data_IF_804886860909
#
_entry.id   IF_804886860909
#
_cell.length_a   1.000
_cell.length_b   1.000
_cell.length_c   1.000
_cell.angle_alpha   90.00
_cell.angle_beta   90.00
_cell.angle_gamma   90.00
#
_symmetry.space_group_name_H-M   'P 1'
#
loop_
_entity.id
_entity.type
_entity.pdbx_description
1 polymer ?
#
# COMPACT_ATOMS: atom_id res chain seq x y z
N UNK A 1 -77.88 53.27 36.30
CA UNK A 1 -76.47 54.33 36.66
C UNK A 1 -76.19 53.75 37.66
N UNK A 2 -74.83 53.52 37.19
CA UNK A 2 -73.78 53.16 38.57
C UNK A 2 -73.63 52.09 38.80
N UNK A 3 -72.83 50.48 38.36
CA UNK A 3 -71.26 50.56 38.48
C UNK A 3 -70.94 50.20 39.68
N UNK A 4 -70.93 48.95 39.93
CA UNK A 4 -70.23 48.04 41.16
C UNK A 4 -68.63 47.43 40.43
N UNK A 5 -67.70 47.64 41.51
CA UNK A 5 -66.49 47.44 41.62
C UNK A 5 -66.25 46.07 42.19
N UNK A 6 -65.17 45.64 41.78
CA UNK A 6 -64.19 44.51 41.58
C UNK A 6 -64.98 43.04 42.56
N UNK A 7 -64.96 41.84 42.79
CA UNK A 7 -64.21 40.54 43.79
C UNK A 7 -63.90 39.75 42.45
N UNK A 8 -62.47 39.52 42.79
CA UNK A 8 -61.68 38.54 42.01
C UNK A 8 -61.69 37.22 42.65
N UNK A 9 -61.85 36.39 42.63
CA UNK A 9 -61.80 34.99 43.10
C UNK A 9 -60.59 34.29 42.14
N UNK A 10 -59.43 34.14 42.58
CA UNK A 10 -58.14 32.95 42.20
C UNK A 10 -58.77 31.65 41.52
N UNK A 11 -58.85 31.33 40.60
CA UNK A 11 -59.61 30.35 39.79
C UNK A 11 -57.89 29.61 39.59
N UNK A 12 -57.72 28.50 40.76
CA UNK A 12 -56.31 27.98 40.05
C UNK A 12 -56.88 26.93 39.20
N UNK A 13 -56.33 27.56 38.24
CA UNK A 13 -56.06 26.57 36.77
C UNK A 13 -54.94 25.60 36.87
N UNK A 14 -55.35 24.43 37.56
CA UNK A 14 -54.85 23.08 37.13
C UNK A 14 -54.26 22.70 35.71
N UNK A 15 -53.71 23.66 35.10
CA UNK A 15 -53.20 22.92 34.35
C UNK A 15 -52.44 21.48 33.52
N UNK A 16 -52.51 21.00 33.15
CA UNK A 16 -52.64 19.53 33.08
C UNK A 16 -52.04 19.67 31.24
N UNK A 17 -50.71 20.05 32.08
CA UNK A 17 -49.53 19.91 30.65
C UNK A 17 -49.55 18.00 30.37
N UNK A 18 -50.69 17.66 29.59
CA UNK A 18 -50.13 16.52 28.89
C UNK A 18 -49.25 16.94 28.15
N UNK A 19 -47.83 16.18 28.55
CA UNK A 19 -46.69 15.62 28.16
C UNK A 19 -47.28 14.98 27.00
N UNK A 20 -47.20 15.57 25.78
CA UNK A 20 -47.71 14.80 24.96
C UNK A 20 -46.14 14.29 24.54
N UNK A 21 -45.63 13.17 24.53
CA UNK A 21 -44.42 12.80 24.09
C UNK A 21 -45.05 12.50 22.33
N UNK A 22 -44.27 13.88 21.67
CA UNK A 22 -44.12 13.74 20.48
C UNK A 22 -42.97 12.61 20.59
N UNK A 23 -43.38 11.59 19.49
CA UNK A 23 -42.38 10.95 19.23
C UNK A 23 -41.57 10.85 17.98
N UNK A 24 -40.74 11.53 18.16
CA UNK A 24 -39.87 11.84 16.86
C UNK A 24 -39.67 10.33 16.42
N UNK A 25 -40.39 10.03 15.47
CA UNK A 25 -40.14 8.75 14.59
C UNK A 25 -39.75 9.38 12.95
N UNK A 26 -38.78 10.33 13.00
CA UNK A 26 -38.26 10.73 12.21
C UNK A 26 -36.89 10.49 11.94
N UNK A 27 -36.17 9.67 12.41
CA UNK A 27 -34.44 9.19 12.73
C UNK A 27 -34.79 8.25 10.89
N UNK A 28 -34.68 8.68 10.21
CA UNK A 28 -34.02 7.40 8.47
C UNK A 28 -33.26 6.66 9.07
N UNK A 29 -32.75 5.56 8.81
CA UNK A 29 -32.13 5.01 9.55
C UNK A 29 -31.45 5.69 8.43
N UNK A 30 -29.89 5.91 9.25
CA UNK A 30 -28.19 6.31 8.25
C UNK A 30 -27.95 5.11 7.57
N UNK A 31 -28.21 5.20 6.20
CA UNK A 31 -27.45 4.09 5.19
C UNK A 31 -26.40 3.73 5.55
N UNK A 32 -26.35 2.72 6.44
CA UNK A 32 -25.11 2.03 6.49
C UNK A 32 -23.95 2.16 5.15
N UNK A 33 -23.21 3.31 5.36
CA UNK A 33 -22.31 3.34 3.89
C UNK A 33 -21.27 2.25 3.80
N UNK A 34 -21.73 1.31 2.65
CA UNK A 34 -21.01 0.35 1.84
C UNK A 34 -19.65 0.73 1.62
N UNK A 35 -18.61 0.66 2.68
CA UNK A 35 -17.18 1.05 2.09
C UNK A 35 -16.43 0.03 1.16
N UNK A 36 -16.13 0.64 -0.23
CA UNK A 36 -15.71 -0.47 -1.08
C UNK A 36 -13.99 -0.94 -0.63
N UNK A 37 -13.74 -1.97 -0.96
CA UNK A 37 -12.89 -3.09 -1.06
C UNK A 37 -12.08 -3.26 -1.82
N UNK A 38 -10.89 -2.79 -2.11
CA UNK A 38 -10.02 -2.43 -3.32
C UNK A 38 -9.44 -3.51 -3.53
N UNK A 39 -9.17 -4.89 -4.32
CA UNK A 39 -8.82 -5.86 -4.48
C UNK A 39 -7.82 -6.08 -4.56
N UNK A 40 -6.90 -4.87 -5.52
CA UNK A 40 -6.01 -4.83 -5.85
C UNK A 40 -4.99 -3.52 -5.56
N UNK A 41 -4.02 -3.62 -5.83
CA UNK A 41 -3.43 -1.77 -5.65
C UNK A 41 -3.85 -1.17 -6.71
N UNK A 42 -4.13 0.58 -5.64
CA UNK A 42 -4.73 0.91 -6.33
C UNK A 42 -3.66 2.47 -6.63
N UNK A 43 -2.59 2.52 -6.65
CA UNK A 43 -1.08 3.13 -6.79
C UNK A 43 -1.57 3.60 -8.26
N UNK A 44 -1.73 5.25 -8.52
CA UNK A 44 -1.64 5.97 -10.12
C UNK A 44 -0.23 5.87 -10.19
N UNK A 45 -0.09 5.43 -11.53
CA UNK A 45 1.21 4.76 -12.39
C UNK A 45 2.55 6.65 -12.26
N UNK A 46 1.49 7.46 -11.80
CA UNK A 46 2.58 8.85 -11.57
C UNK A 46 1.23 9.56 -10.69
N UNK A 47 2.36 10.34 -9.47
CA UNK A 47 1.58 11.28 -9.05
C UNK A 47 2.36 12.73 -9.55
N UNK A 48 1.61 14.12 -9.57
CA UNK A 48 2.86 15.30 -9.75
C UNK A 48 3.24 15.54 -10.66
N UNK A 49 3.49 14.84 -11.98
CA UNK A 49 3.75 14.33 -13.00
C UNK A 49 5.31 13.63 -13.00
N UNK A 50 5.73 13.02 -11.82
CA UNK A 50 6.60 11.87 -11.95
C UNK A 50 6.10 10.02 -11.35
N UNK A 51 6.65 9.28 -12.03
CA UNK A 51 6.22 8.08 -11.97
C UNK A 51 6.43 7.34 -10.30
N UNK A 52 5.32 6.48 -10.22
CA UNK A 52 5.25 6.12 -8.68
C UNK A 52 5.98 4.76 -8.49
N UNK A 53 7.18 4.67 -8.03
CA UNK A 53 8.15 3.65 -7.77
C UNK A 53 7.44 2.85 -6.80
N UNK A 54 6.91 1.31 -7.38
CA UNK A 54 6.51 0.67 -5.93
C UNK A 54 7.53 -0.14 -4.96
N UNK A 55 7.56 0.74 -3.96
CA UNK A 55 8.50 0.26 -2.72
C UNK A 55 7.81 -0.89 -2.12
N UNK A 56 6.95 -1.65 -2.22
CA UNK A 56 6.30 -2.68 -1.27
C UNK A 56 4.71 -2.04 -0.39
N UNK A 57 4.62 -3.10 0.90
CA UNK A 57 3.21 -2.72 1.26
C UNK A 57 3.70 -3.12 2.47
N UNK A 58 2.43 -2.59 3.39
CA UNK A 58 2.03 -2.54 4.90
C UNK A 58 0.94 -2.68 5.05
N UNK A 59 0.78 -3.42 6.18
CA UNK A 59 -0.80 -3.92 6.41
C UNK A 59 -1.28 -3.47 8.20
N UNK A 60 -2.41 -2.87 7.67
CA UNK A 60 -2.67 -2.19 9.12
C UNK A 60 -3.79 -2.59 9.44
N UNK A 61 -4.80 -2.32 10.65
CA UNK A 61 -5.94 -3.35 11.27
C UNK A 61 -7.00 -2.03 11.48
N UNK A 62 -7.01 -0.98 10.78
CA UNK A 62 -7.60 0.33 10.82
C UNK A 62 -7.91 1.44 10.10
N UNK A 63 -8.65 1.66 9.09
CA UNK A 63 -9.00 2.68 7.78
C UNK A 63 -8.63 3.72 8.19
N UNK A 64 -8.88 3.84 9.48
CA UNK A 64 -8.71 5.20 10.35
C UNK A 64 -7.92 5.00 11.23
N UNK A 65 -6.42 5.79 11.04
CA UNK A 65 -5.24 5.59 11.64
C UNK A 65 -4.40 6.56 11.49
N UNK A 66 -3.41 6.84 12.87
CA UNK A 66 -2.49 8.26 13.01
C UNK A 66 -1.15 7.39 11.96
N UNK A 67 -0.99 8.36 10.88
CA UNK A 67 -0.21 8.50 10.50
C UNK A 67 1.38 9.62 10.68
N UNK A 68 2.54 9.02 10.63
CA UNK A 68 3.45 9.34 11.72
C UNK A 68 4.77 10.00 10.14
N UNK A 69 5.60 10.66 10.55
CA UNK A 69 6.54 11.13 9.40
C UNK A 69 7.86 11.53 9.89
N UNK A 70 9.04 10.77 9.48
CA UNK A 70 10.72 11.78 9.89
C UNK A 70 11.44 11.09 9.22
N UNK A 71 12.84 11.89 8.92
CA UNK A 71 13.57 12.02 8.50
C UNK A 71 14.19 9.97 8.56
N UNK A 72 14.47 9.31 7.53
CA UNK A 72 15.19 7.76 7.72
C UNK A 72 16.43 7.81 8.25
N UNK A 73 17.19 8.47 7.63
CA UNK A 73 18.72 8.63 8.33
C UNK A 73 19.42 9.69 8.63
N UNK A 74 19.98 10.44 7.92
CA UNK A 74 20.54 11.65 8.40
C UNK A 74 20.04 13.04 8.20
N UNK A 75 19.31 13.95 9.53
CA UNK A 75 18.39 15.14 8.92
C UNK A 75 19.56 16.32 8.31
N UNK A 76 19.23 16.47 7.62
CA UNK A 76 20.29 17.36 6.18
C UNK A 76 19.25 18.20 5.30
N UNK A 77 17.70 18.48 5.82
CA UNK A 77 17.19 19.50 5.06
C UNK A 77 16.09 18.56 3.89
N UNK A 78 15.90 17.59 4.10
CA UNK A 78 14.83 16.60 3.07
C UNK A 78 13.47 17.44 3.39
N UNK A 79 12.62 17.98 2.15
CA UNK A 79 11.42 18.89 2.54
C UNK A 79 10.62 17.79 1.38
N UNK A 80 9.63 17.28 2.15
CA UNK A 80 9.15 16.78 1.24
C UNK A 80 7.04 16.77 1.41
N UNK A 81 6.28 16.35 0.22
CA UNK A 81 4.84 16.26 0.91
C UNK A 81 4.43 14.58 1.04
N UNK A 82 3.51 14.49 1.43
CA UNK A 82 3.24 12.82 1.69
C UNK A 82 1.43 12.75 1.08
N UNK A 83 1.76 11.93 0.50
CA UNK A 83 0.19 11.67 -0.65
C UNK A 83 -0.46 10.27 -0.22
N UNK A 84 -1.72 10.46 0.44
CA UNK A 84 -2.19 9.08 1.05
C UNK A 84 -3.58 9.02 0.10
N UNK A 85 -3.94 8.34 -1.00
CA UNK A 85 -5.44 8.07 -2.17
C UNK A 85 -5.66 9.77 -2.75
N UNK A 86 -4.43 9.59 -3.29
CA UNK A 86 -4.55 11.51 -3.81
C UNK A 86 -4.81 12.55 -3.15
N UNK A 87 -4.51 12.56 -1.93
CA UNK A 87 -4.76 13.69 -0.63
C UNK A 87 -3.83 13.86 -0.33
N UNK A 88 -2.80 15.23 -0.58
CA UNK A 88 -1.51 16.21 0.20
C UNK A 88 -2.12 15.84 1.76
N UNK A 89 -1.70 15.15 2.78
CA UNK A 89 -2.01 14.96 3.85
C UNK A 89 -0.78 15.61 4.90
N UNK A 90 0.00 15.54 4.25
CA UNK A 90 1.35 16.41 4.99
C UNK A 90 1.77 17.45 3.81
N UNK A 91 1.71 19.06 3.67
CA UNK A 91 2.28 19.47 2.62
C UNK A 91 3.52 20.19 3.03
N UNK A 92 4.74 19.31 2.08
CA UNK A 92 6.27 20.90 1.70
C UNK A 92 6.77 21.23 3.31
N UNK A 93 7.07 20.12 4.18
CA UNK A 93 7.17 19.99 4.78
C UNK A 93 8.59 19.73 5.39
N UNK A 94 9.35 20.20 6.12
CA UNK A 94 11.05 19.87 6.71
C UNK A 94 10.97 18.32 7.29
N UNK A 95 11.58 17.34 7.28
CA UNK A 95 11.88 15.96 8.21
C UNK A 95 12.69 16.35 9.49
N UNK A 96 12.41 16.00 10.09
CA UNK A 96 13.61 15.86 11.49
C UNK A 96 13.46 14.80 11.65
N UNK A 97 14.44 13.85 13.13
CA UNK A 97 14.48 12.75 13.23
C UNK A 97 13.10 12.53 13.85
N UNK A 98 13.28 11.17 14.60
CA UNK A 98 11.88 10.29 15.30
C UNK A 98 11.78 10.75 16.45
N UNK A 99 12.84 11.73 17.15
CA UNK A 99 12.12 12.34 18.50
C UNK A 99 11.25 13.48 17.76
N UNK A 100 10.94 13.71 16.65
CA UNK A 100 10.03 14.88 16.86
C UNK A 100 9.14 14.70 15.05
N UNK A 101 8.37 13.69 15.25
CA UNK A 101 7.90 12.99 14.24
C UNK A 101 6.56 14.50 13.61
N UNK A 102 6.23 14.48 12.01
CA UNK A 102 4.95 14.81 11.82
C UNK A 102 3.94 14.24 11.74
N UNK A 103 2.99 14.20 12.43
CA UNK A 103 1.81 13.01 12.36
C UNK A 103 0.59 13.54 12.02
N UNK A 104 0.08 12.90 11.56
CA UNK A 104 -1.92 13.12 11.13
C UNK A 104 -2.61 12.06 11.32
N UNK A 105 -3.85 12.50 11.52
CA UNK A 105 -4.87 11.37 11.54
C UNK A 105 -5.64 11.38 10.03
N UNK A 106 -5.45 10.20 9.73
CA UNK A 106 -6.37 10.11 8.22
C UNK A 106 -7.46 8.99 7.97
N UNK A 107 -8.21 9.04 7.39
CA UNK A 107 -9.13 8.06 7.22
C UNK A 107 -8.89 7.51 5.54
N UNK A 108 -8.53 6.43 5.37
CA UNK A 108 -8.17 6.03 3.71
C UNK A 108 -9.40 5.64 2.96
N UNK A 109 -10.29 5.79 3.70
CA UNK A 109 -11.85 5.90 2.31
C UNK A 109 -11.90 4.18 2.26
N UNK A 110 -11.15 3.64 1.67
CA UNK A 110 -11.46 2.17 1.50
C UNK A 110 -10.85 1.24 2.15
N UNK A 111 -11.68 -0.31 2.52
CA UNK A 111 -11.17 -1.33 3.22
C UNK A 111 -10.01 -2.07 1.59
N UNK A 112 -9.60 -2.90 2.68
CA UNK A 112 -8.07 -3.36 1.23
C UNK A 112 -6.95 -2.64 1.46
N UNK A 113 -7.18 -2.30 -0.20
CA UNK A 113 -5.68 -1.70 -1.19
C UNK A 113 -6.12 -0.04 -1.03
N UNK A 114 -5.36 0.36 0.04
CA UNK A 114 -5.19 1.81 -0.28
C UNK A 114 -3.27 2.44 -0.36
N UNK A 115 -3.11 3.33 -0.90
CA UNK A 115 -1.49 4.18 -0.93
C UNK A 115 -0.90 5.34 -0.05
N UNK A 116 0.54 5.64 0.32
CA UNK A 116 0.98 6.21 0.48
C UNK A 116 1.98 6.51 -0.28
N UNK A 117 2.25 7.67 -0.85
CA UNK A 117 3.06 8.35 -1.62
C UNK A 117 3.57 9.19 -0.88
N UNK A 118 5.52 8.74 -0.57
CA UNK A 118 6.39 10.41 -0.51
C UNK A 118 7.06 10.97 -1.81
N UNK A 119 6.45 12.78 -1.68
CA UNK A 119 6.81 13.30 -2.96
C UNK A 119 7.91 14.09 -2.22
N UNK A 120 9.03 14.13 -2.99
CA UNK A 120 10.36 14.92 -2.32
C UNK A 120 10.82 16.23 -3.23
N UNK A 121 10.40 17.08 -2.15
CA UNK A 121 10.77 18.26 -3.19
C UNK A 121 12.11 19.16 -3.39
N UNK A 122 12.97 18.94 -2.17
CA UNK A 122 14.50 18.68 -2.94
C UNK A 122 15.09 17.48 -2.90
N UNK A 123 16.38 17.09 -2.39
CA UNK A 123 17.13 16.20 -2.38
C UNK A 123 18.23 15.95 -1.04
N UNK A 124 17.40 17.01 -0.14
CA UNK A 124 18.41 17.29 1.29
C UNK A 124 19.92 17.65 0.81
N UNK A 125 20.90 17.81 1.68
CA UNK A 125 22.23 17.48 1.18
C UNK A 125 22.92 16.26 0.70
N UNK A 126 22.24 15.23 1.19
CA UNK A 126 22.51 13.39 0.97
C UNK A 126 21.31 12.94 0.07
N UNK A 127 21.37 13.22 -1.14
CA UNK A 127 20.02 11.90 -2.01
C UNK A 127 20.43 10.34 -2.01
N UNK A 128 19.34 9.53 -2.16
CA UNK A 128 18.15 10.45 -2.03
C UNK A 128 17.16 10.99 -0.83
N UNK A 129 16.24 11.54 -1.40
CA UNK A 129 15.34 11.76 -0.12
C UNK A 129 14.59 10.52 0.42
N UNK A 130 14.81 10.76 1.91
CA UNK A 130 14.74 9.17 2.60
C UNK A 130 13.57 9.60 3.88
N UNK A 131 12.28 8.82 3.74
CA UNK A 131 11.55 9.35 5.05
C UNK A 131 11.10 7.76 5.47
N UNK A 132 11.11 7.81 7.03
CA UNK A 132 10.19 7.23 7.90
C UNK A 132 8.88 7.17 7.64
N UNK A 133 7.71 6.27 7.03
CA UNK A 133 6.58 6.45 7.24
C UNK A 133 6.09 5.16 8.41
N UNK A 134 5.43 5.52 9.70
CA UNK A 134 4.85 4.92 10.73
C UNK A 134 3.18 5.47 10.57
N UNK A 135 2.92 3.74 10.37
CA UNK A 135 1.13 3.59 10.14
C UNK A 135 0.76 2.72 11.28
N UNK A 136 -0.27 3.34 12.12
CA UNK A 136 -0.87 2.51 13.64
C UNK A 136 0.50 1.74 13.52
N UNK A 137 2.05 2.25 14.07
CA UNK A 137 3.44 1.79 14.98
C UNK A 137 4.12 0.59 13.65
N UNK A 138 3.57 0.10 12.48
CA UNK A 138 4.29 0.04 11.10
C UNK A 138 4.61 0.99 10.52
N UNK A 139 5.98 0.42 10.69
CA UNK A 139 7.04 1.58 9.86
C UNK A 139 7.68 0.89 8.76
N UNK A 140 7.71 2.08 7.15
CA UNK A 140 8.47 1.62 6.47
C UNK A 140 9.17 2.56 5.90
N UNK A 141 10.13 2.36 4.90
CA UNK A 141 10.83 3.30 4.64
C UNK A 141 10.68 3.72 3.04
N UNK A 142 10.26 5.07 2.45
CA UNK A 142 10.25 5.53 1.28
C UNK A 142 11.24 6.38 1.16
N UNK A 143 11.49 6.00 -0.22
CA UNK A 143 12.69 7.18 -1.17
C UNK A 143 11.90 7.63 -1.88
N UNK A 144 12.49 9.00 -2.26
CA UNK A 144 12.05 9.73 -3.35
C UNK A 144 13.91 10.85 -4.00
N UNK A 145 13.12 10.51 -5.13
CA UNK A 145 13.87 12.32 -5.89
C UNK A 145 13.16 13.14 -6.67
N UNK A 146 14.18 13.76 -7.24
CA UNK A 146 13.52 15.00 -8.14
C UNK A 146 12.58 14.42 -9.60
N UNK A 147 13.12 13.27 -9.80
CA UNK A 147 12.52 12.29 -10.86
C UNK A 147 11.88 11.49 -10.72
N UNK A 148 11.49 10.60 -9.73
CA UNK A 148 10.56 9.80 -9.06
C UNK A 148 9.99 9.91 -7.82
N UNK A 149 8.89 9.45 -7.83
CA UNK A 149 8.36 9.05 -6.35
C UNK A 149 8.40 7.72 -5.85
N UNK A 150 8.19 7.73 -4.24
CA UNK A 150 8.54 6.44 -3.75
C UNK A 150 6.67 5.82 -3.25
N UNK A 151 6.26 4.91 -3.83
CA UNK A 151 4.89 5.01 -3.03
C UNK A 151 4.64 3.24 -2.62
N UNK A 152 4.07 3.13 -1.95
CA UNK A 152 3.92 1.90 -0.51
C UNK A 152 1.84 1.49 -0.72
N UNK A 153 1.84 0.10 -0.53
CA UNK A 153 0.30 -0.24 -0.59
C UNK A 153 0.05 -0.08 1.13
N UNK A 154 -0.88 0.04 1.47
CA UNK A 154 -1.51 0.40 2.84
C UNK A 154 -2.50 -0.68 2.68
N UNK A 155 -2.44 -1.95 3.64
CA UNK A 155 -4.15 -2.85 3.18
C UNK A 155 -4.55 -2.67 4.43
N UNK A 156 -5.90 -2.10 4.39
CA UNK A 156 -6.89 -2.65 5.71
C UNK A 156 -6.77 -4.48 5.62
N UNK A 157 -6.58 -4.67 6.78
CA UNK A 157 -6.57 -6.40 6.90
C UNK A 157 -8.30 -6.61 7.30
N UNK A 158 -8.32 -8.02 6.81
CA UNK A 158 -9.80 -8.42 7.44
C UNK A 158 -10.93 -8.36 5.95
N UNK A 159 -10.73 -8.26 5.15
CA UNK A 159 -11.37 -7.98 4.13
C UNK A 159 -10.91 -9.22 2.82
N UNK A 160 -9.79 -10.57 2.99
CA UNK A 160 -9.63 -11.25 2.15
C UNK A 160 -8.46 -10.78 0.94
N UNK A 161 -8.08 -9.86 1.29
CA UNK A 161 -7.14 -9.28 1.06
C UNK A 161 -5.57 -9.07 1.50
N UNK A 162 -4.47 -9.09 1.28
CA UNK A 162 -3.39 -8.65 2.12
C UNK A 162 -1.88 -8.39 1.53
N UNK A 163 -0.89 -7.78 2.15
CA UNK A 163 0.45 -8.29 1.05
C UNK A 163 0.78 -8.95 0.04
N UNK A 164 0.16 -10.23 -0.03
CA UNK A 164 0.54 -11.18 -1.24
C UNK A 164 -0.19 -10.73 -2.36
N UNK A 165 -1.03 -10.04 -2.27
CA UNK A 165 -1.86 -9.10 -3.37
C UNK A 165 -1.15 -7.94 -3.85
N UNK A 166 -0.23 -7.42 -3.58
CA UNK A 166 0.32 -6.25 -3.82
C UNK A 166 1.19 -6.32 -4.61
N UNK A 167 1.44 -5.58 -5.51
CA UNK A 167 2.19 -5.43 -6.85
C UNK A 167 2.04 -5.77 -8.57
N UNK A 168 1.18 -6.07 -8.60
CA UNK A 168 0.00 -6.52 -9.28
C UNK A 168 -0.57 -5.43 -10.50
N UNK A 169 0.05 -4.91 -11.14
CA UNK A 169 -0.75 -3.48 -11.67
C UNK A 169 0.36 -3.11 -13.02
N UNK A 170 -0.12 -3.86 -13.84
CA UNK A 170 -0.50 -3.32 -15.19
C UNK A 170 0.38 -3.84 -16.67
N UNK A 171 -0.94 -4.61 -17.70
CA UNK A 171 -0.88 -4.75 -19.25
C UNK A 171 -1.78 -5.76 -19.46
N UNK A 172 -2.80 -4.93 -20.15
CA UNK A 172 -3.90 -5.62 -20.60
C UNK A 172 -3.31 -6.65 -22.20
N UNK A 173 -4.33 -7.66 -22.28
CA UNK A 173 -4.43 -8.85 -23.22
C UNK A 173 -5.79 -9.89 -22.99
N UNK A 174 -6.81 -9.74 -23.97
CA UNK A 174 -8.08 -10.19 -23.25
C UNK A 174 -8.03 -11.77 -23.74
N UNK A 175 -8.74 -12.04 -22.96
CA UNK A 175 -9.01 -13.95 -23.05
C UNK A 175 -10.49 -13.68 -21.76
N UNK A 176 -11.72 -14.04 -22.47
CA UNK A 176 -12.82 -14.42 -21.12
C UNK A 176 -12.55 -15.87 -20.12
N UNK A 177 -13.49 -15.66 -19.31
CA UNK A 177 -13.52 -17.04 -18.41
C UNK A 177 -13.60 -17.23 -16.84
N UNK A 178 -14.69 -17.23 -16.30
CA UNK A 178 -14.92 -17.19 -15.08
C UNK A 178 -14.23 -17.86 -14.19
N UNK A 179 -14.01 -17.33 -13.10
CA UNK A 179 -13.90 -18.37 -12.05
C UNK A 179 -12.94 -19.40 -11.80
N UNK A 180 -11.76 -19.24 -10.44
CA UNK A 180 -10.92 -20.75 -10.36
C UNK A 180 -9.77 -19.74 -10.35
N UNK A 181 -8.85 -19.81 -8.65
CA UNK A 181 -7.67 -19.88 -8.82
C UNK A 181 -6.70 -20.71 -9.70
N UNK A 182 -6.03 -20.26 -9.73
CA UNK A 182 -4.73 -21.01 -11.19
C UNK A 182 -4.78 -22.63 -10.49
N UNK A 183 -4.45 -22.79 -8.95
CA UNK A 183 -3.58 -23.43 -8.33
C UNK A 183 -2.30 -23.97 -8.53
N UNK A 184 -1.74 -22.27 -9.31
CA UNK A 184 -0.09 -22.48 -9.95
C UNK A 184 0.54 -21.25 -9.16
N UNK A 185 1.59 -21.30 -9.28
CA UNK A 185 2.66 -20.05 -8.46
C UNK A 185 3.54 -20.08 -9.58
N UNK A 186 4.07 -18.86 -9.52
CA UNK A 186 5.47 -18.07 -10.69
C UNK A 186 6.95 -17.84 -9.70
N UNK A 187 7.54 -18.26 -10.21
CA UNK A 187 8.98 -17.93 -9.82
C UNK A 187 9.95 -16.96 -10.56
N UNK A 188 10.62 -15.88 -9.85
CA UNK A 188 11.49 -14.77 -10.49
C UNK A 188 12.95 -15.10 -9.88
N UNK A 189 13.61 -15.76 -10.95
CA UNK A 189 15.59 -15.50 -10.16
C UNK A 189 15.73 -14.37 -10.58
N UNK A 190 16.94 -13.55 -9.91
CA UNK A 190 17.17 -11.97 -9.98
C UNK A 190 18.34 -11.57 -9.50
N UNK A 191 19.39 -10.95 -9.69
CA UNK A 191 20.48 -10.28 -9.02
C UNK A 191 20.43 -8.79 -8.81
N UNK A 192 21.19 -7.92 -7.72
CA UNK A 192 21.07 -7.33 -7.46
C UNK A 192 22.11 -5.89 -8.06
N UNK A 193 23.32 -6.57 -8.93
CA UNK A 193 24.31 -5.93 -9.35
C UNK A 193 24.66 -6.71 -10.51
N UNK A 194 25.72 -6.18 -11.47
CA UNK A 194 26.21 -7.12 -12.50
C UNK A 194 27.53 -7.69 -11.93
N UNK A 195 27.56 -9.11 -11.79
CA UNK A 195 28.78 -9.82 -11.32
C UNK A 195 29.48 -9.74 -12.52
N UNK A 196 29.80 -8.86 -13.85
CA UNK A 196 30.69 -9.19 -15.06
C UNK A 196 30.68 -10.18 -15.76
N UNK A 197 29.78 -11.47 -15.50
CA UNK A 197 29.79 -12.49 -15.46
C UNK A 197 29.02 -13.13 -16.75
N UNK A 198 28.29 -11.94 -17.48
CA UNK A 198 27.45 -11.82 -18.70
C UNK A 198 26.12 -12.30 -18.12
N UNK A 199 25.23 -13.12 -19.10
CA UNK A 199 23.91 -13.58 -18.71
C UNK A 199 23.91 -14.67 -17.70
N UNK A 200 23.05 -14.96 -16.91
CA UNK A 200 23.05 -16.46 -16.03
C UNK A 200 22.00 -16.76 -16.40
N UNK A 201 22.07 -18.52 -17.00
CA UNK A 201 21.32 -19.04 -17.23
C UNK A 201 20.80 -20.14 -16.06
N UNK A 202 19.63 -19.69 -15.54
CA UNK A 202 18.81 -20.78 -14.45
C UNK A 202 18.19 -21.84 -14.97
N UNK A 203 18.57 -22.94 -14.32
CA UNK A 203 17.87 -24.03 -14.86
C UNK A 203 16.95 -24.50 -13.98
N UNK A 204 15.34 -24.97 -13.71
CA UNK A 204 14.72 -25.32 -12.47
C UNK A 204 14.22 -27.01 -13.13
N UNK A 205 15.21 -27.62 -12.26
CA UNK A 205 14.57 -29.31 -12.56
C UNK A 205 13.60 -29.18 -12.95
N UNK A 206 13.40 -30.00 -14.20
CA UNK A 206 12.09 -30.68 -14.28
C UNK A 206 10.89 -29.64 -15.22
N UNK A 207 11.23 -28.42 -15.38
CA UNK A 207 10.76 -27.08 -16.18
C UNK A 207 11.00 -26.83 -16.67
N UNK A 208 12.53 -26.12 -17.24
CA UNK A 208 13.23 -26.05 -18.38
C UNK A 208 14.33 -24.52 -17.59
N UNK A 209 14.49 -23.69 -18.64
CA UNK A 209 15.99 -22.91 -18.35
C UNK A 209 14.85 -21.69 -18.51
N UNK A 210 15.40 -20.44 -17.83
CA UNK A 210 15.72 -18.96 -18.31
C UNK A 210 16.60 -18.24 -17.72
N UNK A 211 16.93 -17.33 -18.25
CA UNK A 211 18.35 -16.48 -18.68
C UNK A 211 17.67 -15.18 -17.80
N UNK A 212 18.71 -14.84 -16.98
CA UNK A 212 18.98 -13.34 -15.65
C UNK A 212 19.85 -12.71 -16.98
N UNK A 213 19.21 -11.70 -17.75
CA UNK A 213 19.82 -10.34 -18.80
C UNK A 213 20.59 -9.32 -18.04
N UNK A 214 19.68 -9.24 -16.79
CA UNK A 214 20.04 -7.81 -16.47
C UNK A 214 19.68 -7.79 -14.86
N UNK A 215 20.28 -6.60 -14.14
CA UNK A 215 19.93 -6.37 -12.65
C UNK A 215 19.06 -5.46 -12.11
N UNK A 216 18.21 -5.52 -11.28
CA UNK A 216 17.70 -4.56 -10.59
C UNK A 216 18.35 -3.91 -9.19
N UNK A 217 18.51 -2.45 -9.30
CA UNK A 217 19.73 -1.92 -8.57
C UNK A 217 19.00 -1.47 -7.39
N UNK A 218 17.72 -2.00 -6.98
CA UNK A 218 16.86 -1.48 -5.88
C UNK A 218 15.29 -2.02 -5.80
N UNK A 219 15.11 -2.76 -5.02
CA UNK A 219 13.97 -3.31 -3.83
C UNK A 219 14.18 -4.56 -4.74
N UNK A 220 13.00 -5.75 -4.28
CA UNK A 220 12.81 -7.13 -5.14
C UNK A 220 11.42 -7.12 -6.19
N UNK A 221 12.79 -7.64 -7.43
CA UNK A 221 11.48 -7.42 -8.66
C UNK A 221 10.21 -8.35 -8.26
N UNK A 222 8.89 -7.88 -8.91
CA UNK A 222 7.81 -9.15 -9.25
C UNK A 222 8.07 -10.48 -9.91
N UNK A 223 6.92 -11.16 -9.90
CA UNK A 223 7.31 -12.49 -11.25
C UNK A 223 6.74 -11.89 -12.36
N UNK A 224 6.26 -10.59 -12.68
CA UNK A 224 6.20 -10.12 -14.38
C UNK A 224 7.19 -10.13 -15.20
N UNK A 225 7.22 -10.97 -16.69
CA UNK A 225 7.79 -10.99 -17.27
C UNK A 225 8.15 -9.52 -17.65
N UNK A 226 9.54 -8.99 -17.60
CA UNK A 226 9.79 -7.88 -17.80
C UNK A 226 11.35 -7.84 -18.73
N UNK A 227 11.74 -9.37 -19.20
CA UNK A 227 12.87 -9.27 -19.95
C UNK A 227 14.32 -9.67 -18.93
N UNK A 228 14.18 -8.96 -17.43
CA UNK A 228 15.37 -9.06 -17.18
C UNK A 228 15.53 -10.32 -16.12
N UNK A 229 14.79 -10.52 -15.60
CA UNK A 229 14.50 -11.25 -14.99
C UNK A 229 14.92 -13.07 -15.51
N UNK A 230 15.02 -13.96 -14.62
CA UNK A 230 14.87 -15.23 -14.74
C UNK A 230 13.55 -15.92 -14.74
N UNK A 231 12.20 -15.80 -15.42
CA UNK A 231 10.96 -16.26 -15.01
C UNK A 231 10.49 -17.67 -15.20
N UNK A 232 9.94 -18.50 -14.15
CA UNK A 232 9.17 -19.52 -14.26
C UNK A 232 8.19 -19.10 -13.89
N UNK A 233 7.03 -19.20 -15.12
CA UNK A 233 5.24 -18.69 -14.84
C UNK A 233 4.34 -20.50 -14.71
N UNK A 234 3.38 -20.12 -14.54
CA UNK A 234 2.31 -21.29 -14.30
C UNK A 234 2.55 -23.04 -13.54
N UNK A 235 3.80 -22.84 -12.53
CA UNK A 235 4.28 -23.69 -11.69
C UNK A 235 3.06 -24.67 -10.88
N UNK A 236 3.29 -25.74 -10.94
CA UNK A 236 2.33 -26.60 -9.65
C UNK A 236 3.35 -26.01 -9.08
N UNK A 237 2.26 -25.60 -7.60
CA UNK A 237 2.75 -26.05 -5.62
C UNK A 237 3.82 -27.31 -5.33
N UNK A 238 5.18 -27.07 -5.50
CA UNK A 238 5.74 -28.02 -4.57
C UNK A 238 6.96 -26.91 -4.56
N UNK A 239 8.17 -28.39 -4.12
CA UNK A 239 9.71 -27.47 -3.90
C UNK A 239 10.24 -28.27 -5.56
N UNK A 240 11.15 -27.22 -5.84
CA UNK A 240 11.81 -27.49 -6.87
C UNK A 240 13.03 -27.21 -6.65
N UNK A 241 13.79 -28.02 -7.49
CA UNK A 241 15.45 -27.63 -6.94
C UNK A 241 15.76 -26.87 -8.30
N UNK A 242 17.11 -25.69 -8.34
CA UNK A 242 17.21 -25.35 -8.98
C UNK A 242 18.84 -25.49 -9.11
N UNK A 243 19.39 -24.84 -10.48
CA UNK A 243 21.18 -24.62 -10.11
C UNK A 243 21.41 -23.49 -11.73
N UNK A 244 21.97 -22.51 -11.35
CA UNK A 244 22.08 -21.11 -12.08
C UNK A 244 23.60 -21.31 -12.79
N UNK A 245 24.11 -20.80 -13.31
CA UNK A 245 25.55 -20.06 -14.05
C UNK A 245 25.96 -19.43 -15.14
N UNK A 246 26.68 -18.78 -14.67
CA UNK A 246 27.37 -17.80 -15.69
C UNK A 246 28.87 -18.18 -15.55
N UNK A 247 29.54 -17.35 -16.47
CA UNK A 247 30.97 -17.43 -16.56
C UNK A 247 31.96 -17.05 -15.06
N UNK A 248 32.18 -18.28 -15.01
CA UNK A 248 33.16 -18.46 -13.10
C UNK A 248 32.26 -18.26 -11.80
N UNK A 249 30.90 -18.21 -12.17
CA UNK A 249 29.92 -18.49 -11.31
C UNK A 249 29.34 -19.49 -11.09
N UNK A 250 27.87 -20.38 -10.13
CA UNK A 250 27.21 -20.98 -9.78
C UNK A 250 26.62 -20.90 -8.80
N UNK A 251 25.20 -21.21 -9.24
CA UNK A 251 24.34 -21.27 -7.66
C UNK A 251 23.73 -22.48 -7.90
N UNK A 252 23.23 -23.52 -6.59
CA UNK A 252 22.85 -24.09 -6.61
C UNK A 252 21.72 -23.76 -5.15
N UNK A 253 20.28 -24.91 -5.20
CA UNK A 253 19.09 -24.59 -4.10
C UNK A 253 17.84 -25.23 -4.22
N UNK A 254 17.09 -25.28 -3.95
CA UNK A 254 15.76 -25.10 -4.17
C UNK A 254 14.41 -23.87 -3.91
N UNK A 255 13.43 -23.85 -4.50
CA UNK A 255 12.82 -23.08 -4.21
C UNK A 255 11.42 -23.44 -4.35
N UNK A 256 10.51 -23.02 -3.23
CA UNK A 256 9.43 -23.99 -3.20
C UNK A 256 8.00 -22.94 -3.67
N UNK A 257 7.08 -23.39 -4.17
CA UNK A 257 6.12 -22.92 -5.29
C UNK A 257 5.14 -22.90 -4.36
N UNK A 258 4.24 -21.83 -4.05
CA UNK A 258 2.47 -21.76 -3.48
C UNK A 258 2.03 -21.51 -4.47
N UNK A 259 0.94 -21.84 -4.28
CA UNK A 259 -0.69 -21.92 -5.13
C UNK A 259 -0.81 -20.14 -4.81
N UNK A 260 -1.51 -19.46 -6.50
CA UNK A 260 -1.45 -18.18 -6.39
C UNK A 260 -0.39 -17.18 -5.91
N UNK A 261 0.96 -17.39 -5.79
CA UNK A 261 2.22 -16.75 -5.51
C UNK A 261 3.21 -16.84 -6.48
N UNK A 262 3.60 -15.13 -5.74
CA UNK A 262 5.20 -15.24 -6.58
C UNK A 262 6.50 -15.32 -5.67
N UNK A 263 6.55 -16.65 -6.31
CA UNK A 263 8.43 -16.61 -5.26
C UNK A 263 10.16 -16.01 -5.90
N UNK A 264 10.46 -15.34 -5.19
CA UNK A 264 11.56 -14.30 -5.72
C UNK A 264 12.74 -14.66 -5.12
N UNK A 265 13.43 -15.26 -6.13
CA UNK A 265 14.71 -15.25 -5.67
C UNK A 265 15.72 -15.10 -5.99
N UNK A 266 16.26 -14.17 -5.03
CA UNK A 266 18.54 -13.43 -5.52
C UNK A 266 19.31 -14.39 -5.35
N UNK A 267 20.06 -14.31 -6.80
CA UNK A 267 21.20 -14.77 -6.49
C UNK A 267 22.38 -14.16 -6.19
N UNK A 268 23.50 -14.60 -5.57
CA UNK A 268 24.06 -13.46 -4.55
C UNK A 268 25.46 -14.34 -4.51
N UNK A 269 26.57 -13.27 -4.70
CA UNK A 269 27.84 -14.31 -4.54
C UNK A 269 28.69 -14.44 -3.32
#
# INVERSE_FOLDING_TARGET
MKKLKYLFPFLLAFSFFFISCEKDEDSDPEEEEVVEVNESSIIPSSSFGRPNNYLGCIEITSRITNIAVWDHGTVDGDIVSIIANDDIIIDEQTLRGPDSPISVDYDFGYNGFNYVTLYAHNLGDIPPNTCTVAINGVEFVLEANLDANGSVDVIVNGYGVDCSDAGGGGGSGGGGGSGGGSNKGDVKFWINDDFGCGPITVNLSGVGTSDITGYYYAGTPDCTPDGIGGNFNDLTPGTYNYSASCQGYTWDGSVTVTEDSCYRMQLTL
#
